data_IF_127058504660
#
_entry.id   IF_127058504660
#
_cell.length_a   1.000
_cell.length_b   1.000
_cell.length_c   1.000
_cell.angle_alpha   90.00
_cell.angle_beta   90.00
_cell.angle_gamma   90.00
#
_symmetry.space_group_name_H-M   'P 1'
#
loop_
_entity.id
_entity.type
_entity.pdbx_description
1 polymer ?
#
# COMPACT_ATOMS: atom_id res chain seq x y z
N UNK A 1 11.47 25.69 8.34
CA UNK A 1 9.96 25.72 8.67
C UNK A 1 10.11 24.62 7.09
N UNK A 2 9.24 23.79 7.35
CA UNK A 2 9.07 22.74 6.52
C UNK A 2 8.22 23.31 5.49
N UNK A 3 8.50 23.10 4.29
CA UNK A 3 7.82 23.97 2.99
C UNK A 3 6.82 22.86 2.34
N UNK A 4 5.64 23.42 2.31
CA UNK A 4 4.05 21.84 2.14
C UNK A 4 3.81 22.57 0.84
N UNK A 5 3.64 21.78 0.09
CA UNK A 5 2.85 21.98 -1.14
C UNK A 5 0.98 21.83 -1.71
N UNK A 6 0.88 22.63 -2.20
CA UNK A 6 -0.67 22.07 -2.00
C UNK A 6 -0.98 21.10 -3.12
N UNK A 7 -1.69 20.62 -2.68
CA UNK A 7 -2.75 18.92 -3.29
C UNK A 7 -4.02 19.51 -4.04
N UNK A 8 -4.28 19.14 -5.13
CA UNK A 8 -5.12 19.65 -5.62
C UNK A 8 -6.29 18.27 -6.26
N UNK A 9 -7.71 18.41 -6.16
CA UNK A 9 -8.62 17.59 -6.47
C UNK A 9 -9.66 17.79 -6.86
N UNK A 10 -9.71 17.09 -7.98
CA UNK A 10 -11.09 17.39 -9.04
C UNK A 10 -12.20 17.80 -8.63
N UNK A 11 -13.11 19.22 -8.97
CA UNK A 11 -14.13 19.71 -8.03
C UNK A 11 -15.25 19.01 -7.84
N UNK A 12 -15.47 18.05 -8.71
CA UNK A 12 -16.30 16.81 -8.62
C UNK A 12 -15.95 15.91 -7.18
N UNK A 13 -15.05 15.43 -7.27
CA UNK A 13 -14.55 15.05 -6.54
C UNK A 13 -14.81 15.23 -5.32
N UNK A 14 -14.15 16.53 -5.02
CA UNK A 14 -14.23 17.36 -3.71
C UNK A 14 -15.64 18.15 -2.94
N UNK A 15 -16.45 17.86 -4.49
CA UNK A 15 -17.84 18.20 -4.01
C UNK A 15 -18.65 16.93 -3.57
N UNK A 16 -18.36 15.63 -4.25
CA UNK A 16 -18.71 14.30 -3.46
C UNK A 16 -18.28 14.10 -2.23
N UNK A 17 -17.16 14.22 -1.95
CA UNK A 17 -16.75 14.20 -0.42
C UNK A 17 -16.80 15.33 0.23
N UNK A 18 -17.28 15.82 0.20
CA UNK A 18 -17.93 16.67 1.24
C UNK A 18 -19.28 16.49 1.59
N UNK A 19 -19.84 15.96 0.44
CA UNK A 19 -21.54 16.05 0.38
C UNK A 19 -21.45 14.83 1.34
N UNK A 20 -20.85 13.48 1.06
CA UNK A 20 -20.87 12.53 1.54
C UNK A 20 -20.06 12.01 2.62
N UNK A 21 -19.13 12.75 3.26
CA UNK A 21 -18.16 12.50 4.42
C UNK A 21 -18.48 13.96 5.06
N UNK A 22 -18.23 15.00 4.68
CA UNK A 22 -17.95 15.72 5.55
C UNK A 22 -19.43 16.89 6.01
N UNK A 23 -20.25 16.84 5.65
CA UNK A 23 -21.48 17.20 5.84
C UNK A 23 -22.58 15.88 6.39
N UNK A 24 -21.80 14.83 6.69
CA UNK A 24 -22.65 13.75 7.92
C UNK A 24 -22.27 13.63 8.85
N UNK A 25 -22.54 14.28 9.46
CA UNK A 25 -21.98 14.35 11.40
C UNK A 25 -21.18 13.28 11.76
N UNK A 26 -21.53 11.62 11.79
CA UNK A 26 -21.50 10.61 12.04
C UNK A 26 -20.14 10.05 11.59
N UNK A 27 -19.33 10.60 10.53
CA UNK A 27 -18.56 10.53 9.66
C UNK A 27 -17.59 11.17 10.32
N UNK A 28 -17.70 12.02 11.42
CA UNK A 28 -16.34 12.97 12.03
C UNK A 28 -15.07 14.05 11.64
N UNK A 29 -15.37 14.10 10.18
CA UNK A 29 -14.62 14.75 9.24
C UNK A 29 -14.61 16.19 9.29
N UNK A 30 -13.73 17.48 9.96
CA UNK A 30 -13.75 19.16 9.83
C UNK A 30 -13.89 19.65 7.98
N UNK A 31 -12.98 18.72 7.56
CA UNK A 31 -13.05 19.28 6.04
C UNK A 31 -12.65 18.18 4.94
N UNK A 32 -12.88 18.58 3.84
CA UNK A 32 -12.21 17.39 2.88
C UNK A 32 -10.61 17.37 2.87
N UNK A 33 -9.78 18.19 3.18
CA UNK A 33 -8.23 18.04 3.21
C UNK A 33 -8.23 16.75 4.24
N UNK A 34 -8.58 17.46 5.42
CA UNK A 34 -8.41 16.27 6.79
C UNK A 34 -8.75 14.74 5.92
N UNK A 35 -10.36 14.58 5.73
CA UNK A 35 -10.40 12.92 5.25
C UNK A 35 -9.66 12.76 3.79
N UNK A 36 -9.10 12.99 3.30
CA UNK A 36 -8.33 13.23 2.38
C UNK A 36 -7.15 12.95 2.31
N UNK A 37 -6.42 13.20 3.53
CA UNK A 37 -4.80 13.02 4.37
C UNK A 37 -4.89 11.77 4.73
N UNK A 38 -5.78 11.46 5.45
CA UNK A 38 -6.12 10.52 6.45
C UNK A 38 -6.67 9.39 5.15
N UNK A 39 -7.00 9.40 4.08
CA UNK A 39 -7.31 8.51 3.59
C UNK A 39 -6.45 7.81 2.49
N UNK A 40 -5.31 9.25 2.42
CA UNK A 40 -4.30 8.59 1.80
C UNK A 40 -3.03 8.27 2.74
N UNK A 41 -3.24 8.34 3.77
CA UNK A 41 -2.24 7.35 4.95
C UNK A 41 -2.76 6.06 5.00
N UNK A 42 -4.00 5.92 4.97
CA UNK A 42 -4.42 4.18 4.90
C UNK A 42 -4.16 3.75 4.32
N UNK A 43 -4.39 4.15 2.89
CA UNK A 43 -3.85 3.69 1.43
C UNK A 43 -2.22 3.27 1.68
N UNK A 44 -1.46 4.68 1.62
CA UNK A 44 -0.18 4.21 1.95
C UNK A 44 0.20 3.30 2.76
N UNK A 45 -0.33 2.83 3.77
CA UNK A 45 -0.66 1.74 4.65
C UNK A 45 -0.67 0.38 4.09
N UNK A 46 -1.67 0.28 3.42
CA UNK A 46 -2.02 -0.70 2.99
C UNK A 46 -0.60 -1.34 1.34
N UNK A 47 -0.42 -0.25 0.78
CA UNK A 47 0.46 -0.58 -0.36
C UNK A 47 1.66 -1.15 0.13
N UNK A 48 2.17 -0.81 1.57
CA UNK A 48 3.25 -1.06 2.27
C UNK A 48 3.34 -2.50 2.77
N UNK A 49 2.19 -2.74 3.23
CA UNK A 49 1.86 -4.15 4.16
C UNK A 49 1.93 -5.29 2.56
N UNK A 50 1.39 -5.01 1.35
CA UNK A 50 0.87 -5.69 0.31
C UNK A 50 2.58 -5.71 -0.44
N UNK A 51 3.37 -4.71 -0.22
CA UNK A 51 4.52 -4.75 -0.85
C UNK A 51 5.29 -5.33 -0.06
N UNK A 52 5.11 -5.63 1.18
CA UNK A 52 6.41 -7.02 2.30
C UNK A 52 5.55 -7.68 1.73
N UNK A 53 4.85 -8.46 1.63
CA UNK A 53 3.55 -9.26 1.73
C UNK A 53 4.33 -10.08 0.39
N UNK A 54 4.72 -9.41 -0.65
CA UNK A 54 4.72 -9.78 -2.15
C UNK A 54 6.30 -10.15 -1.92
N UNK A 55 7.52 -9.37 -1.12
CA UNK A 55 8.86 -9.42 -0.74
C UNK A 55 9.25 -10.87 -0.32
N UNK A 56 8.36 -10.90 0.67
CA UNK A 56 8.33 -12.35 1.80
C UNK A 56 8.36 -13.48 0.68
N UNK A 57 7.04 -13.05 -0.06
CA UNK A 57 6.77 -14.43 -0.97
C UNK A 57 7.87 -14.82 -2.22
N UNK A 58 8.23 -13.48 -2.81
CA UNK A 58 9.40 -13.90 -3.44
C UNK A 58 10.86 -14.75 -2.60
N UNK A 59 10.82 -14.20 -1.64
CA UNK A 59 12.10 -14.56 -0.41
C UNK A 59 11.60 -16.03 -0.45
N UNK A 60 10.85 -16.26 -0.19
CA UNK A 60 10.13 -17.83 0.40
C UNK A 60 10.95 -18.84 -1.42
N UNK A 61 9.88 -18.56 -2.32
CA UNK A 61 10.16 -18.44 -3.76
C UNK A 61 11.60 -19.07 -4.20
N UNK A 62 12.22 -18.03 -3.92
CA UNK A 62 13.86 -17.77 -4.02
C UNK A 62 14.38 -18.80 -3.32
N UNK A 63 14.14 -19.02 -2.16
CA UNK A 63 14.94 -20.26 -0.71
C UNK A 63 14.42 -21.63 -1.89
N UNK A 64 13.27 -21.79 -1.79
CA UNK A 64 12.46 -22.89 -2.60
C UNK A 64 13.35 -23.17 -3.55
N UNK A 65 13.88 -22.73 -4.84
CA UNK A 65 14.34 -22.56 -6.28
C UNK A 65 16.12 -23.03 -5.69
N UNK A 66 16.44 -22.25 -4.37
CA UNK A 66 18.28 -22.82 -4.27
C UNK A 66 18.05 -24.02 -3.20
N UNK A 67 17.00 -24.60 -3.01
CA UNK A 67 16.97 -26.23 -2.04
C UNK A 67 16.60 -27.09 -3.49
N UNK A 68 15.96 -27.10 -4.30
CA UNK A 68 16.07 -27.56 -5.57
C UNK A 68 17.24 -27.78 -6.15
N UNK A 69 17.52 -26.47 -6.48
CA UNK A 69 19.17 -26.72 -7.33
C UNK A 69 20.18 -27.46 -6.49
N UNK A 70 19.86 -27.19 -5.25
CA UNK A 70 21.28 -27.87 -4.20
C UNK A 70 21.07 -29.67 -4.69
N UNK A 71 19.81 -30.09 -4.56
CA UNK A 71 19.28 -31.56 -4.58
C UNK A 71 19.43 -31.91 -5.80
N UNK A 72 19.29 -31.47 -7.03
CA UNK A 72 19.74 -31.65 -8.35
C UNK A 72 21.09 -32.22 -8.44
N UNK A 73 22.09 -30.99 -7.74
CA UNK A 73 23.39 -31.04 -8.21
C UNK A 73 24.18 -31.95 -7.25
N UNK A 74 23.40 -32.36 -6.13
CA UNK A 74 24.15 -33.45 -5.45
C UNK A 74 23.61 -34.96 -6.03
N UNK A 75 22.48 -35.03 -7.03
CA UNK A 75 22.08 -36.27 -7.40
C UNK A 75 23.07 -36.65 -8.85
N UNK A 76 23.12 -35.24 -9.48
CA UNK A 76 24.30 -35.52 -10.46
C UNK A 76 25.58 -35.84 -10.09
N UNK A 77 26.17 -35.61 -8.76
CA UNK A 77 27.09 -36.14 -9.11
C UNK A 77 27.25 -37.72 -8.30
N UNK A 78 26.17 -38.36 -7.90
CA UNK A 78 26.37 -39.68 -7.31
C UNK A 78 25.77 -40.58 -8.54
N UNK A 79 25.72 -40.54 -9.58
CA UNK A 79 25.63 -41.00 -10.74
C UNK A 79 26.76 -40.73 -11.45
#
# INVERSE_FOLDING_TARGET
MVKYSTISVPKTLHKEIRRTVVEDPRVGYSSVAEFSKEAIKLRMDELRMELREQQANRDDIKRLVNEIKGIIDTRSKAD
#
